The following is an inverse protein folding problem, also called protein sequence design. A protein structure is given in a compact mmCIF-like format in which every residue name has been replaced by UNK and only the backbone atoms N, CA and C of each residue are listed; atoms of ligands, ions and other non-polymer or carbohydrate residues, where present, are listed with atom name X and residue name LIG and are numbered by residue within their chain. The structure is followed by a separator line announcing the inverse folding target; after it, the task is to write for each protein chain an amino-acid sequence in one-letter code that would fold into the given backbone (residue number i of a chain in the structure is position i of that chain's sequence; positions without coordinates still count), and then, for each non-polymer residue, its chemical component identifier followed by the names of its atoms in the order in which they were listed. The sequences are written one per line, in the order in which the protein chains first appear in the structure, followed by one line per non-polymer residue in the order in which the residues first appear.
data_IF_835641009782
#
_entry.id   IF_835641009782
#
_cell.length_a   1.000
_cell.length_b   1.000
_cell.length_c   1.000
_cell.angle_alpha   90.00
_cell.angle_beta   90.00
_cell.angle_gamma   90.00
#
_symmetry.space_group_name_H-M   'P 1'
#
loop_
_entity.id
_entity.type
_entity.pdbx_description
1 polymer ?
#
# COMPACT_ATOMS: atom_id res chain seq x y z
N UNK A 1 23.84 -50.27 46.99
CA UNK A 1 22.68 -50.30 45.94
C UNK A 1 22.70 -48.56 45.05
N UNK A 2 22.22 -48.52 44.04
CA UNK A 2 21.83 -47.39 43.53
C UNK A 2 22.94 -46.02 43.00
N UNK A 3 23.89 -46.81 42.05
CA UNK A 3 24.43 -45.78 41.21
C UNK A 3 23.49 -44.94 40.14
N UNK A 4 23.33 -43.95 40.10
CA UNK A 4 22.19 -43.07 39.34
C UNK A 4 22.62 -42.56 37.80
N UNK A 5 23.07 -43.48 36.81
CA UNK A 5 23.10 -43.10 35.82
C UNK A 5 22.60 -41.62 35.21
N UNK A 6 23.45 -40.68 34.78
CA UNK A 6 22.99 -39.74 34.56
C UNK A 6 23.17 -39.90 32.66
N UNK A 7 22.17 -40.52 31.99
CA UNK A 7 21.90 -40.55 30.72
C UNK A 7 20.97 -39.64 30.46
N UNK A 8 20.59 -38.64 29.43
CA UNK A 8 19.84 -38.23 28.30
C UNK A 8 18.18 -37.98 28.56
N UNK A 9 17.72 -36.90 28.16
CA UNK A 9 17.85 -36.92 26.43
C UNK A 9 18.40 -35.52 26.55
N UNK A 10 19.37 -35.43 25.30
CA UNK A 10 19.30 -34.35 24.42
C UNK A 10 17.86 -34.44 23.52
N UNK A 11 16.42 -33.67 23.68
CA UNK A 11 15.32 -34.01 23.36
C UNK A 11 15.17 -32.22 23.52
N UNK A 12 15.27 -31.33 24.01
CA UNK A 12 15.22 -29.95 24.06
C UNK A 12 15.51 -29.20 23.19
N UNK A 13 16.31 -29.39 22.13
CA UNK A 13 17.08 -28.80 21.35
C UNK A 13 16.14 -28.77 20.05
N UNK A 14 15.63 -29.94 19.89
CA UNK A 14 14.42 -29.94 18.10
C UNK A 14 13.57 -29.08 18.59
N UNK A 15 13.30 -29.00 19.46
CA UNK A 15 11.80 -27.75 19.45
C UNK A 15 12.09 -26.46 19.52
N UNK A 16 13.21 -25.67 19.55
CA UNK A 16 13.89 -24.57 18.41
C UNK A 16 13.81 -24.12 17.48
N UNK A 17 13.59 -25.37 15.99
CA UNK A 17 13.39 -25.85 14.91
C UNK A 17 12.65 -26.06 14.17
N UNK A 18 10.99 -25.57 15.16
CA UNK A 18 9.95 -26.35 14.46
C UNK A 18 9.06 -24.90 14.72
N UNK A 19 9.13 -23.56 13.99
CA UNK A 19 7.99 -23.34 15.06
C UNK A 19 7.94 -21.77 13.71
N UNK A 20 8.57 -21.51 12.51
CA UNK A 20 8.14 -20.65 11.55
C UNK A 20 6.77 -21.49 10.92
N UNK A 21 5.65 -20.88 11.46
CA UNK A 21 4.51 -21.44 10.60
C UNK A 21 4.53 -20.63 9.15
N UNK A 22 4.40 -21.14 8.66
CA UNK A 22 4.40 -21.03 6.81
C UNK A 22 3.12 -21.07 6.30
N UNK A 23 2.06 -20.48 7.66
CA UNK A 23 0.44 -20.28 7.37
C UNK A 23 -0.16 -18.91 6.88
N UNK A 24 1.02 -17.90 7.01
CA UNK A 24 0.50 -16.96 6.19
C UNK A 24 1.20 -16.71 4.36
N UNK A 25 1.89 -17.69 4.10
CA UNK A 25 2.42 -17.82 2.54
C UNK A 25 1.47 -18.04 1.81
N UNK A 26 1.13 -17.33 0.60
CA UNK A 26 0.35 -17.31 -0.21
C UNK A 26 1.15 -18.12 -1.39
N UNK A 27 0.90 -19.12 -1.95
CA UNK A 27 1.34 -20.04 -2.78
C UNK A 27 1.24 -19.84 -4.12
N UNK A 28 0.27 -18.92 -4.47
CA UNK A 28 -0.16 -18.62 -6.01
C UNK A 28 0.36 -17.47 -6.37
N UNK A 29 0.36 -17.10 -7.75
CA UNK A 29 0.60 -15.16 -8.24
C UNK A 29 -0.35 -14.64 -7.74
N UNK A 30 -0.44 -13.77 -7.04
CA UNK A 30 -1.14 -12.98 -6.55
C UNK A 30 -0.67 -11.23 -7.53
N UNK A 31 -2.04 -11.30 -7.95
CA UNK A 31 -2.15 -9.74 -8.66
C UNK A 31 -2.20 -8.72 -7.66
N UNK A 32 -2.11 -7.25 -7.36
CA UNK A 32 -2.45 -6.29 -6.28
C UNK A 32 -2.97 -5.52 -7.71
N UNK A 33 -4.10 -5.28 -7.11
CA UNK A 33 -4.44 -4.41 -7.71
C UNK A 33 -4.99 -3.02 -6.89
N UNK A 34 -5.11 -3.08 -5.63
CA UNK A 34 -5.14 -1.68 -4.94
C UNK A 34 -3.89 -1.97 -3.84
N UNK A 35 -3.12 -0.67 -3.26
CA UNK A 35 -2.30 -0.72 -2.50
C UNK A 35 -2.90 0.56 -1.79
N UNK A 36 -2.99 0.52 -0.46
CA UNK A 36 -2.96 1.49 0.57
C UNK A 36 -1.66 1.64 1.43
N UNK A 37 -1.73 2.93 1.89
CA UNK A 37 -0.76 3.53 2.60
C UNK A 37 -1.04 3.61 4.04
N UNK A 38 -1.19 3.30 5.37
CA UNK A 38 -2.02 3.78 6.09
C UNK A 38 -1.08 4.20 7.19
N UNK A 39 -1.30 5.72 7.92
CA UNK A 39 -0.67 6.16 9.31
C UNK A 39 -1.20 4.77 10.80
N UNK A 40 -1.12 4.25 11.32
CA UNK A 40 -0.98 3.61 12.30
C UNK A 40 0.51 3.80 13.43
N UNK A 41 -0.35 4.56 14.27
CA UNK A 41 0.63 5.04 15.75
C UNK A 41 2.15 6.08 14.95
N UNK A 42 1.82 6.78 13.71
CA UNK A 42 3.26 7.32 13.49
C UNK A 42 3.73 6.81 12.51
N UNK A 43 3.58 5.68 12.09
CA UNK A 43 3.99 4.09 11.15
C UNK A 43 3.48 3.71 9.80
N UNK A 44 4.27 3.75 8.54
CA UNK A 44 3.23 3.17 7.78
C UNK A 44 2.93 1.93 7.67
N UNK A 45 2.13 1.43 7.52
CA UNK A 45 1.40 0.25 7.16
C UNK A 45 0.70 0.08 5.51
N UNK A 46 1.65 -0.71 4.60
CA UNK A 46 0.83 -0.90 3.22
C UNK A 46 -0.04 -1.93 3.56
N UNK A 47 -1.09 -1.86 3.09
CA UNK A 47 -1.98 -2.81 2.48
C UNK A 47 -2.17 -2.96 0.95
N UNK A 48 -1.70 -4.41 1.00
CA UNK A 48 -1.92 -4.81 -0.47
C UNK A 48 -3.06 -5.96 -0.66
N UNK A 49 -4.23 -5.16 -1.68
CA UNK A 49 -5.16 -5.74 -1.86
C UNK A 49 -5.15 -6.39 -3.28
N UNK A 50 -5.26 -7.91 -2.86
CA UNK A 50 -5.60 -8.77 -3.73
C UNK A 50 -6.17 -8.50 -5.30
N UNK A 51 -6.73 -8.96 -6.19
CA UNK A 51 -7.21 -9.16 -7.28
C UNK A 51 -7.40 -10.52 -7.58
N UNK A 52 -8.66 -10.74 -6.28
CA UNK A 52 -9.54 -12.52 -6.68
C UNK A 52 -10.66 -12.18 -7.00
N UNK A 53 -11.38 -13.45 -7.50
CA UNK A 53 -13.13 -14.00 -7.60
C UNK A 53 -13.58 -14.12 -6.09
N UNK A 54 -13.27 -13.50 -4.97
CA UNK A 54 -13.67 -13.93 -3.54
C UNK A 54 -14.68 -12.78 -3.08
N UNK A 55 -15.49 -13.19 -2.92
CA UNK A 55 -16.40 -11.99 -2.13
C UNK A 55 -15.75 -11.19 -1.01
N UNK A 56 -15.27 -11.55 -0.41
CA UNK A 56 -14.04 -11.51 0.65
C UNK A 56 -12.85 -10.41 0.28
N UNK A 57 -12.42 -8.97 1.24
CA UNK A 57 -11.19 -8.67 1.16
C UNK A 57 -9.97 -9.29 1.32
N UNK A 58 -8.99 -10.07 0.50
CA UNK A 58 -7.99 -10.57 0.50
C UNK A 58 -7.06 -9.33 0.43
N UNK A 59 -6.22 -9.37 1.56
CA UNK A 59 -4.99 -8.46 1.04
C UNK A 59 -4.02 -9.00 2.40
N UNK A 60 -2.62 -8.17 2.22
CA UNK A 60 -1.47 -8.39 3.15
C UNK A 60 -0.78 -6.92 3.82
N UNK A 61 -0.34 -6.88 4.88
CA UNK A 61 -0.26 -5.81 5.47
C UNK A 61 0.89 -5.72 5.68
N UNK A 62 2.23 -4.57 5.52
CA UNK A 62 3.25 -4.62 5.82
C UNK A 62 3.59 -3.54 6.25
N UNK A 63 4.01 -3.12 7.95
CA UNK A 63 4.67 -1.90 8.14
C UNK A 63 6.15 -2.04 7.30
N UNK A 64 6.64 -0.55 6.87
CA UNK A 64 8.01 -0.18 6.19
C UNK A 64 8.07 1.11 6.31
N UNK A 65 9.21 1.52 6.13
CA UNK A 65 9.37 2.87 6.04
C UNK A 65 9.09 3.83 4.49
N UNK A 66 8.75 2.86 3.64
CA UNK A 66 8.10 2.93 1.89
C UNK A 66 7.58 2.25 1.06
N UNK A 67 7.12 2.31 0.11
CA UNK A 67 6.34 1.29 -0.45
C UNK A 67 7.37 0.29 -1.23
N UNK A 68 8.84 0.98 -1.71
CA UNK A 68 9.34 -0.10 -1.99
C UNK A 68 10.07 -1.52 -1.27
N UNK A 69 10.39 -0.79 0.01
CA UNK A 69 10.31 -1.91 1.18
C UNK A 69 9.43 -2.58 1.48
N UNK A 70 8.19 -1.87 1.49
CA UNK A 70 6.69 -2.63 1.76
C UNK A 70 6.82 -4.04 0.77
N UNK A 71 6.81 -3.62 -0.94
CA UNK A 71 6.75 -4.30 -2.01
C UNK A 71 8.13 -5.48 -1.82
N UNK A 72 9.38 -5.14 -0.99
CA UNK A 72 10.39 -6.54 -1.36
C UNK A 72 10.02 -7.61 -0.26
N UNK A 73 9.48 -6.88 0.87
CA UNK A 73 9.09 -7.27 2.39
C UNK A 73 8.01 -8.10 2.48
N UNK A 74 6.94 -7.71 1.69
CA UNK A 74 5.59 -8.55 0.93
C UNK A 74 5.89 -9.43 -0.06
N UNK A 75 6.63 -9.69 -0.42
CA UNK A 75 7.68 -10.77 -1.61
C UNK A 75 7.89 -12.10 -0.85
N UNK A 76 9.36 -11.53 0.38
CA UNK A 76 9.55 -12.48 1.14
C UNK A 76 9.29 -13.14 1.85
N UNK A 77 8.13 -12.29 2.74
CA UNK A 77 7.32 -13.24 4.08
C UNK A 77 5.80 -13.40 3.52
N UNK A 78 4.94 -13.22 2.66
CA UNK A 78 4.10 -13.44 1.83
C UNK A 78 3.35 -14.10 1.08
N UNK A 79 3.99 -13.56 -0.82
CA UNK A 79 3.36 -13.55 -1.69
C UNK A 79 4.95 -13.28 -2.31
N UNK A 80 5.60 -14.92 -2.63
CA UNK A 80 6.70 -14.64 -3.34
C UNK A 80 6.57 -14.40 -4.84
N UNK A 81 5.62 -14.59 -4.93
CA UNK A 81 5.06 -13.99 -6.60
C UNK A 81 3.70 -13.30 -6.52
N UNK A 82 4.20 -12.16 -5.92
CA UNK A 82 3.56 -10.87 -5.48
C UNK A 82 4.22 -9.96 -6.99
N UNK A 83 3.19 -9.31 -7.68
CA UNK A 83 2.70 -8.22 -8.96
C UNK A 83 1.97 -7.31 -8.88
N UNK A 84 2.75 -6.39 -9.07
CA UNK A 84 2.13 -5.00 -8.65
C UNK A 84 1.61 -4.54 -10.65
N UNK A 85 1.48 -5.57 -11.86
CA UNK A 85 1.41 -5.29 -13.52
C UNK A 85 0.07 -4.83 -13.97
N UNK A 86 -1.14 -5.28 -12.31
CA UNK A 86 -2.22 -4.76 -12.71
C UNK A 86 -2.30 -3.40 -11.39
N UNK A 87 -1.42 -3.17 -10.92
CA UNK A 87 -2.11 -2.06 -9.72
C UNK A 87 -2.78 -0.99 -10.58
N UNK A 88 -3.71 -0.56 -10.00
CA UNK A 88 -4.78 0.58 -10.41
C UNK A 88 -4.89 1.60 -9.28
N UNK A 89 -4.51 1.32 -8.01
CA UNK A 89 -5.39 1.89 -7.13
C UNK A 89 -4.10 2.61 -6.18
N UNK A 90 -3.85 3.57 -6.21
CA UNK A 90 -2.77 3.89 -4.81
C UNK A 90 -3.49 4.96 -4.23
N UNK A 91 -3.51 4.52 -2.35
CA UNK A 91 -4.18 5.56 -1.63
C UNK A 91 -3.38 5.40 -0.58
N UNK A 92 -2.95 6.95 -0.08
CA UNK A 92 -2.00 7.26 0.86
C UNK A 92 -3.09 8.13 1.99
N UNK A 93 -2.74 8.04 3.31
CA UNK A 93 -3.29 8.77 4.53
C UNK A 93 -2.35 9.92 4.66
N UNK A 94 -3.15 10.83 4.33
CA UNK A 94 -2.48 12.53 4.19
C UNK A 94 -1.63 12.30 5.83
N UNK A 95 -2.18 12.30 6.84
CA UNK A 95 -0.91 12.12 7.73
C UNK A 95 0.49 11.24 7.78
N UNK A 96 0.14 10.78 6.79
CA UNK A 96 2.06 10.38 6.23
C UNK A 96 2.68 11.24 5.81
N UNK A 97 2.38 12.61 5.40
CA UNK A 97 3.18 13.55 5.11
C UNK A 97 3.67 13.63 3.39
N UNK A 98 4.00 14.74 3.18
CA UNK A 98 4.37 14.63 1.85
C UNK A 98 5.72 13.91 1.13
N UNK A 99 6.90 13.95 2.39
CA UNK A 99 7.97 12.82 2.13
C UNK A 99 7.62 11.68 1.59
N UNK A 100 6.27 10.68 2.08
CA UNK A 100 6.36 9.20 2.35
C UNK A 100 5.79 9.60 1.12
N UNK A 101 4.93 10.50 0.26
CA UNK A 101 4.11 10.36 -0.90
C UNK A 101 5.16 10.65 -2.08
N UNK A 102 5.91 11.94 -2.03
CA UNK A 102 7.36 12.16 -2.94
C UNK A 102 8.30 10.21 -3.53
N UNK A 103 8.36 9.75 -2.03
CA UNK A 103 9.14 8.74 -2.07
C UNK A 103 8.20 7.53 -2.53
N UNK A 104 6.50 7.99 -2.73
CA UNK A 104 6.25 6.37 -2.88
C UNK A 104 5.69 6.60 -4.47
N UNK A 105 5.28 7.74 -4.79
CA UNK A 105 5.10 8.19 -6.26
C UNK A 105 6.73 8.17 -7.06
N UNK A 106 7.61 8.79 -6.65
CA UNK A 106 8.56 8.27 -7.12
C UNK A 106 9.05 7.11 -7.06
N UNK A 107 8.42 6.22 -6.46
CA UNK A 107 8.85 4.91 -6.95
C UNK A 107 7.97 3.81 -7.75
N UNK A 108 6.71 4.51 -7.55
CA UNK A 108 5.95 4.01 -8.91
C UNK A 108 5.75 4.11 -10.25
N UNK A 109 6.14 5.85 -10.55
CA UNK A 109 6.61 6.01 -11.56
C UNK A 109 8.31 5.57 -12.13
N UNK A 110 9.20 5.08 -11.68
CA UNK A 110 10.06 4.56 -12.20
C UNK A 110 10.18 2.75 -12.55
N UNK A 111 9.52 2.55 -11.46
CA UNK A 111 9.36 0.90 -11.58
C UNK A 111 8.72 0.21 -13.00
N UNK A 112 9.78 -0.63 -13.75
CA UNK A 112 9.01 -0.69 -14.96
C UNK A 112 7.56 -1.64 -15.09
N UNK A 113 7.44 -2.81 -13.78
CA UNK A 113 6.64 -3.96 -13.49
C UNK A 113 5.39 -3.07 -12.59
N UNK A 114 5.33 -1.10 -12.84
CA UNK A 114 4.28 -0.37 -12.27
C UNK A 114 3.90 0.38 -13.13
N UNK A 115 2.21 0.62 -13.42
CA UNK A 115 2.32 0.91 -14.72
C UNK A 115 2.12 3.07 -14.23
N UNK A 116 2.61 3.82 -14.42
CA UNK A 116 2.99 5.24 -14.55
C UNK A 116 1.39 5.77 -14.47
N UNK A 117 0.43 5.37 -14.70
CA UNK A 117 -0.97 5.91 -14.88
C UNK A 117 -2.08 5.40 -14.01
N UNK A 118 -0.95 4.36 -12.80
CA UNK A 118 -1.72 4.30 -11.34
C UNK A 118 -2.52 5.28 -10.77
N UNK A 119 -3.95 5.39 -10.35
CA UNK A 119 -4.23 6.09 -9.67
C UNK A 119 -3.76 6.35 -8.58
N UNK A 120 -3.63 7.90 -7.91
CA UNK A 120 -3.63 8.40 -6.45
C UNK A 120 -4.44 8.94 -6.27
N UNK A 121 -4.63 8.87 -4.53
CA UNK A 121 -5.63 9.46 -3.95
C UNK A 121 -4.74 10.00 -2.35
N UNK A 122 -4.95 10.98 -1.96
CA UNK A 122 -5.09 11.29 0.02
C UNK A 122 -6.11 10.65 0.22
N UNK A 123 -6.29 10.30 1.64
CA UNK A 123 -7.19 9.81 2.52
C UNK A 123 -7.29 10.05 3.78
N UNK A 124 -8.09 10.13 4.83
CA UNK A 124 -8.39 9.67 6.28
C UNK A 124 -7.95 8.54 6.27
N UNK A 125 -7.54 8.01 8.13
CA UNK A 125 -6.97 7.06 8.32
C UNK A 125 -8.00 5.87 8.26
N UNK A 126 -9.79 6.81 9.24
CA UNK A 126 -10.69 6.48 8.91
C UNK A 126 -11.15 5.60 7.52
N UNK A 127 -11.07 6.22 6.79
CA UNK A 127 -11.74 5.87 5.14
C UNK A 127 -10.99 5.12 4.90
N UNK A 128 -9.44 4.69 4.80
CA UNK A 128 -8.69 3.82 5.26
C UNK A 128 -9.19 2.00 5.59
N UNK A 129 -9.36 2.82 6.65
CA UNK A 129 -9.91 1.31 7.14
C UNK A 129 -11.05 0.86 7.01
N UNK A 130 -11.72 1.45 6.06
CA UNK A 130 -13.04 1.36 5.72
C UNK A 130 -12.39 -0.16 4.61
N UNK A 131 -11.61 0.57 3.97
CA UNK A 131 -11.57 -0.74 2.41
C UNK A 131 -11.03 -2.21 3.02
N UNK A 132 -10.50 -2.41 4.07
CA UNK A 132 -10.27 -4.03 4.99
C UNK A 132 -11.95 -4.57 4.99
N UNK A 133 -12.62 -3.91 4.59
CA UNK A 133 -13.99 -4.43 5.51
C UNK A 133 -14.86 -4.64 4.22
N UNK A 134 -14.89 -3.31 2.98
CA UNK A 134 -16.01 -3.86 2.08
C UNK A 134 -14.94 -3.69 0.20
N UNK A 135 -14.96 -4.42 -0.38
CA UNK A 135 -14.29 -5.09 -1.73
C UNK A 135 -14.91 -3.50 -2.70
N UNK A 136 -15.99 -3.50 -2.33
CA UNK A 136 -17.04 -2.70 -3.48
C UNK A 136 -16.58 -1.20 -3.09
N UNK A 137 -16.21 -0.92 -1.77
CA UNK A 137 -15.64 0.61 -1.78
C UNK A 137 -14.44 1.22 -2.80
N UNK A 138 -13.60 0.08 -2.50
CA UNK A 138 -12.37 0.36 -3.49
C UNK A 138 -13.27 0.73 -5.10
N UNK A 139 -13.67 -0.64 -5.37
CA UNK A 139 -14.41 -0.35 -7.12
C UNK A 139 -15.07 1.34 -6.96
N UNK A 140 -15.59 1.67 -5.80
CA UNK A 140 -16.39 2.87 -5.93
C UNK A 140 -15.40 3.96 -6.09
N UNK A 141 -14.53 3.87 -5.38
CA UNK A 141 -13.40 5.11 -5.12
C UNK A 141 -12.89 5.00 -6.32
N UNK A 142 -12.61 4.29 -7.28
CA UNK A 142 -11.80 4.27 -8.67
C UNK A 142 -12.87 5.04 -9.45
N UNK A 143 -13.70 4.33 -9.81
CA UNK A 143 -15.30 5.40 -10.66
C UNK A 143 -15.04 6.67 -10.29
N UNK A 144 -15.47 6.79 -9.07
CA UNK A 144 -15.25 8.21 -8.80
C UNK A 144 -13.85 9.61 -9.02
N UNK A 145 -12.68 8.72 -9.02
CA UNK A 145 -11.57 9.43 -9.23
C UNK A 145 -11.30 9.79 -10.81
N UNK A 146 -11.84 8.77 -11.58
CA UNK A 146 -12.18 8.65 -12.94
C UNK A 146 -12.96 9.53 -13.69
N UNK A 147 -14.08 9.91 -13.14
CA UNK A 147 -14.92 11.26 -13.44
C UNK A 147 -14.57 12.58 -12.86
N UNK A 148 -14.08 11.96 -11.45
CA UNK A 148 -13.01 13.77 -11.20
C UNK A 148 -12.52 13.89 -12.06
N UNK A 149 -11.52 13.37 -12.81
CA UNK A 149 -10.45 13.54 -13.40
C UNK A 149 -11.35 14.06 -15.09
N UNK A 150 -12.10 13.85 -15.34
CA UNK A 150 -12.58 14.29 -16.81
C UNK A 150 -13.50 15.23 -16.35
N UNK A 151 -13.88 15.30 -15.17
CA UNK A 151 -14.26 17.14 -15.15
C UNK A 151 -13.34 18.29 -14.68
N UNK A 152 -12.30 17.93 -14.20
CA UNK A 152 -11.06 18.34 -13.76
C UNK A 152 -9.52 18.61 -14.80
N UNK A 153 -9.51 19.22 -15.80
CA UNK A 153 -8.58 18.88 -15.84
C UNK A 153 -6.66 19.09 -15.54
N UNK A 154 -6.98 19.88 -14.49
CA UNK A 154 -6.01 20.68 -13.65
C UNK A 154 -5.56 19.88 -12.12
N UNK A 155 -6.58 18.32 -12.13
CA UNK A 155 -6.15 17.72 -10.89
C UNK A 155 -5.45 16.94 -11.67
N UNK A 156 -4.51 16.11 -10.50
CA UNK A 156 -3.30 15.39 -10.58
C UNK A 156 -3.73 14.39 -10.44
N UNK A 157 -4.08 13.02 -10.86
CA UNK A 157 -5.05 11.87 -10.73
C UNK A 157 -4.31 10.74 -10.47
N UNK A 158 -3.14 10.67 -11.37
CA UNK A 158 -1.85 9.38 -11.71
C UNK A 158 -0.79 9.93 -10.86
N UNK A 159 0.10 8.94 -11.04
CA UNK A 159 1.24 8.50 -9.88
C UNK A 159 2.03 9.74 -11.29
N UNK A 160 2.42 9.78 -12.51
CA UNK A 160 2.69 10.35 -13.47
C UNK A 160 2.74 11.73 -13.59
N UNK A 161 1.14 11.89 -13.26
CA UNK A 161 1.11 13.35 -13.29
C UNK A 161 1.70 14.06 -12.21
N UNK A 162 1.23 13.11 -10.92
CA UNK A 162 1.66 13.97 -9.78
C UNK A 162 3.00 13.69 -9.34
N UNK A 163 4.26 12.92 -9.97
CA UNK A 163 5.40 12.79 -10.20
C UNK A 163 6.12 14.13 -11.22
N UNK A 164 5.86 14.36 -11.89
CA UNK A 164 5.62 15.71 -13.05
C UNK A 164 5.74 16.75 -12.52
N UNK A 165 4.48 16.81 -11.27
CA UNK A 165 4.11 18.25 -10.68
C UNK A 165 5.66 18.14 -9.17
N UNK A 166 5.75 17.44 -8.96
CA UNK A 166 7.04 17.35 -8.15
C UNK A 166 8.75 17.48 -8.40
N UNK A 167 8.46 17.27 -10.15
CA UNK A 167 9.73 17.59 -10.64
C UNK A 167 10.04 19.13 -11.35
N UNK A 168 8.81 19.60 -11.89
CA UNK A 168 8.16 20.50 -12.44
C UNK A 168 8.55 21.86 -12.01
N UNK A 169 8.66 22.78 -12.64
CA UNK A 169 8.43 24.38 -11.78
C UNK A 169 7.02 24.91 -12.13
N UNK A 170 6.52 23.74 -11.82
CA UNK A 170 5.04 24.72 -11.51
C UNK A 170 4.86 25.49 -10.00
N UNK A 171 4.32 26.41 -10.13
CA UNK A 171 4.31 27.67 -8.86
C UNK A 171 3.93 26.84 -7.21
N UNK A 172 4.82 25.68 -7.34
CA UNK A 172 4.78 25.12 -5.60
C UNK A 172 3.13 24.51 -5.20
N UNK A 173 2.73 24.01 -6.35
CA UNK A 173 0.81 23.49 -5.87
C UNK A 173 0.90 22.32 -6.10
N UNK A 174 0.11 21.59 -5.85
CA UNK A 174 -0.07 20.27 -6.29
C UNK A 174 -1.86 19.69 -6.11
N UNK A 175 -2.34 19.81 -6.99
CA UNK A 175 -3.48 19.58 -7.04
C UNK A 175 -3.91 18.39 -6.68
N UNK A 176 -4.22 17.23 -5.76
CA UNK A 176 -4.74 15.64 -5.69
C UNK A 176 -6.17 15.45 -5.41
N UNK A 177 -6.65 14.35 -6.01
CA UNK A 177 -7.91 13.60 -5.31
C UNK A 177 -7.87 13.59 -3.68
N UNK A 178 -8.35 13.53 -3.15
CA UNK A 178 -9.04 13.50 -1.30
C UNK A 178 -9.94 13.08 -1.19
N UNK A 179 -10.49 11.60 -0.32
CA UNK A 179 -11.02 10.53 -0.18
C UNK A 179 -11.28 10.38 0.98
N UNK A 180 -12.78 10.69 1.26
CA UNK A 180 -13.55 10.54 2.80
C UNK A 180 -14.19 10.03 2.58
N UNK A 181 -14.81 9.16 3.77
CA UNK A 181 -16.19 8.33 3.97
C UNK A 181 -16.92 8.94 4.54
N UNK A 182 -16.56 10.53 5.06
CA UNK A 182 -17.32 11.44 5.66
C UNK A 182 -18.22 12.69 5.04
N UNK A 183 -17.59 12.82 4.30
CA UNK A 183 -18.26 14.04 3.47
C UNK A 183 -18.08 13.92 1.74
N UNK A 184 -18.53 12.87 1.35
CA UNK A 184 -17.94 12.69 -0.28
C UNK A 184 -16.70 12.72 -0.87
N UNK A 185 -17.03 11.97 -2.11
CA UNK A 185 -15.45 11.79 -2.30
C UNK A 185 -14.63 13.38 -2.86
N UNK A 186 -14.04 14.17 -2.35
CA UNK A 186 -13.49 15.61 -1.97
C UNK A 186 -12.50 15.23 -2.90
N UNK A 187 -12.11 16.10 -4.09
CA UNK A 187 -10.47 16.41 -4.27
C UNK A 187 -10.19 17.75 -3.66
N UNK A 188 -9.32 17.54 -2.98
CA UNK A 188 -8.81 18.67 -2.13
C UNK A 188 -6.89 19.17 -2.51
N UNK A 189 -6.41 20.56 -3.12
CA UNK A 189 -5.60 20.68 -2.81
C UNK A 189 -4.61 20.99 -1.71
N UNK A 190 -3.54 20.03 -1.88
CA UNK A 190 -2.56 19.86 -1.07
C UNK A 190 -1.11 21.23 -1.36
N UNK A 191 -1.31 21.87 -1.11
CA UNK A 191 -0.07 23.01 -1.06
C UNK A 191 1.14 22.54 -0.14
N UNK A 192 1.89 22.08 -1.03
CA UNK A 192 3.62 21.78 -0.82
C UNK A 192 4.24 22.27 -1.10
N UNK A 193 5.47 23.09 -0.22
CA UNK A 193 6.75 23.52 -0.31
C UNK A 193 7.29 22.47 -1.12
N UNK A 194 7.57 23.10 -2.73
CA UNK A 194 8.54 22.22 -3.01
C UNK A 194 10.05 23.03 -2.20
N UNK A 195 10.53 22.69 -1.79
CA UNK A 195 12.23 22.83 -1.62
C UNK A 195 13.11 22.82 -2.79
N UNK A 196 13.68 24.04 -3.32
CA UNK A 196 14.89 23.99 -4.60
C UNK A 196 15.95 23.00 -3.74
#
# INVERSE_FOLDING_TARGET
MNKKLFLLPIMAIVLILGGCSNSNRIDTSSLVQTITAENKSGKAVYNFYLLENSEDVQSVSVEADSLKKAVISAKKAYIPALTLSKLELYIIDSNLGEKTLKTDIDYISKETAISPLTYTALSDTKTLQLFSKDKNALKKVKEHIVLLKNNNNNLSVTSLSIFNNFKGKNNGYLSICYISSDKELKADIVKTVTEK
#
